data_IF_608968755074
#
_entry.id   IF_608968755074
#
_cell.length_a   1.000
_cell.length_b   1.000
_cell.length_c   1.000
_cell.angle_alpha   90.00
_cell.angle_beta   90.00
_cell.angle_gamma   90.00
#
_symmetry.space_group_name_H-M   'P 1'
#
loop_
_entity.id
_entity.type
_entity.pdbx_description
1 polymer ?
#
# COMPACT_ATOMS: atom_id res chain seq x y z
N UNK A 1 -22.11 8.49 -6.36
CA UNK A 1 -20.87 9.32 -5.05
C UNK A 1 -19.86 7.76 -5.32
N UNK A 2 -19.26 7.87 -6.21
CA UNK A 2 -17.74 7.00 -5.91
C UNK A 2 -17.13 7.61 -4.82
N UNK A 3 -16.77 6.82 -4.06
CA UNK A 3 -15.62 6.96 -2.84
C UNK A 3 -14.67 6.98 -3.22
N UNK A 4 -13.82 8.12 -2.98
CA UNK A 4 -12.26 8.53 -3.45
C UNK A 4 -11.11 7.49 -3.25
N UNK A 5 -11.82 6.68 -1.95
CA UNK A 5 -10.79 5.30 -1.43
C UNK A 5 -10.59 4.37 -1.67
N UNK A 6 -11.23 3.91 -3.23
CA UNK A 6 -11.79 2.78 -3.70
C UNK A 6 -10.41 2.27 -4.76
N UNK A 7 -9.55 4.02 -5.06
CA UNK A 7 -8.00 2.84 -5.94
C UNK A 7 -7.02 2.85 -5.09
N UNK A 8 -6.97 3.69 -4.34
CA UNK A 8 -5.48 3.62 -3.12
C UNK A 8 -5.55 2.27 -2.72
N UNK A 9 -6.72 1.70 -2.12
CA UNK A 9 -6.33 0.22 -1.15
C UNK A 9 -6.38 -0.55 -2.68
N UNK A 10 -6.93 -0.69 -3.96
CA UNK A 10 -6.67 -1.55 -5.00
C UNK A 10 -5.40 -1.11 -4.80
N UNK A 11 -4.65 -0.42 -5.55
CA UNK A 11 -3.48 0.10 -5.98
C UNK A 11 -2.27 -0.50 -4.90
N UNK A 12 -2.32 -0.40 -3.36
CA UNK A 12 -1.56 -0.73 -2.44
C UNK A 12 -1.49 -2.43 -2.54
N UNK A 13 -2.86 -2.93 -2.75
CA UNK A 13 -2.81 -4.82 -3.13
C UNK A 13 -2.22 -5.29 -4.05
N UNK A 14 -2.43 -4.42 -5.59
CA UNK A 14 -1.81 -4.34 -6.37
C UNK A 14 -0.11 -4.93 -6.28
N UNK A 15 0.37 -3.36 -5.70
CA UNK A 15 2.03 -3.55 -5.47
C UNK A 15 2.55 -4.48 -4.13
N UNK A 16 1.32 -4.93 -3.52
CA UNK A 16 1.91 -5.48 -2.74
C UNK A 16 1.88 -6.62 -2.69
N UNK A 17 0.82 -7.46 -3.94
CA UNK A 17 1.29 -8.61 -4.67
C UNK A 17 3.05 -8.42 -5.60
N UNK A 18 2.66 -7.62 -6.84
CA UNK A 18 4.25 -7.66 -7.10
C UNK A 18 5.36 -7.73 -6.36
N UNK A 19 5.62 -7.39 -5.27
CA UNK A 19 6.56 -7.13 -4.37
C UNK A 19 6.60 -8.77 -4.15
N UNK A 20 5.72 -9.14 -2.85
CA UNK A 20 5.84 -10.77 -2.95
C UNK A 20 6.11 -11.71 -3.83
N UNK A 21 5.62 -11.16 -5.14
CA UNK A 21 6.46 -12.16 -6.56
C UNK A 21 7.66 -12.02 -6.46
N UNK A 22 8.26 -11.25 -6.37
CA UNK A 22 9.72 -11.18 -6.66
C UNK A 22 10.13 -11.33 -5.31
N UNK A 23 9.87 -11.22 -4.42
CA UNK A 23 10.57 -11.73 -2.85
C UNK A 23 9.15 -11.42 -1.71
N UNK A 24 9.23 -13.24 -2.10
CA UNK A 24 8.18 -13.65 -1.25
C UNK A 24 8.26 -14.15 0.45
N UNK A 25 9.45 -14.01 0.88
CA UNK A 25 10.44 -13.86 2.19
C UNK A 25 10.66 -12.42 2.44
N UNK A 26 10.16 -11.48 2.02
CA UNK A 26 10.12 -10.21 3.07
C UNK A 26 9.80 -9.92 3.94
N UNK A 27 9.75 -9.36 4.94
CA UNK A 27 9.51 -9.27 6.31
C UNK A 27 7.78 -7.99 5.96
N UNK A 28 6.84 -8.25 6.68
CA UNK A 28 5.54 -7.38 6.91
C UNK A 28 5.73 -6.21 6.97
N UNK A 29 6.74 -5.79 8.19
CA UNK A 29 7.06 -4.75 7.95
C UNK A 29 8.06 -3.76 6.99
N UNK A 30 8.48 -4.67 6.28
CA UNK A 30 9.58 -4.06 5.08
C UNK A 30 8.82 -3.48 3.61
N UNK A 31 7.83 -4.81 4.00
CA UNK A 31 6.47 -4.33 2.78
C UNK A 31 5.66 -3.34 3.38
N UNK A 32 5.11 -3.68 4.43
CA UNK A 32 4.13 -2.24 4.85
C UNK A 32 4.88 -0.93 4.36
N UNK A 33 6.49 -0.89 4.48
CA UNK A 33 6.83 0.08 4.39
C UNK A 33 7.10 0.77 3.05
N UNK A 34 7.41 -0.11 2.33
CA UNK A 34 7.57 0.21 1.01
C UNK A 34 5.91 0.29 0.26
N UNK A 35 5.23 -0.51 0.78
CA UNK A 35 3.51 -0.16 0.10
C UNK A 35 3.14 1.41 0.43
N UNK A 36 3.69 1.37 1.85
CA UNK A 36 3.26 2.95 2.29
C UNK A 36 3.78 4.34 1.35
N UNK A 37 5.40 3.89 1.22
CA UNK A 37 6.09 4.50 0.10
C UNK A 37 5.53 4.82 -1.33
N UNK A 38 4.88 3.63 -1.74
CA UNK A 38 4.09 3.75 -3.11
C UNK A 38 3.02 4.51 -2.90
N UNK A 39 2.30 4.16 -2.20
CA UNK A 39 1.15 5.18 -2.94
C UNK A 39 1.29 6.78 -1.91
N UNK A 40 1.93 6.64 -0.97
CA UNK A 40 2.45 8.25 -0.82
C UNK A 40 2.53 9.29 -1.37
N UNK A 41 3.60 8.39 -2.16
CA UNK A 41 4.37 9.38 -3.81
C UNK A 41 3.34 9.38 -4.89
N UNK A 42 2.36 8.00 -4.71
CA UNK A 42 1.67 8.04 -6.42
C UNK A 42 0.22 8.85 -5.83
N UNK A 43 -0.75 9.23 -5.00
CA UNK A 43 -1.51 9.82 -4.86
C UNK A 43 -1.23 10.99 -4.09
N UNK A 44 -0.24 11.07 -3.69
CA UNK A 44 -0.04 12.71 -3.32
C UNK A 44 -0.73 12.65 -2.19
N UNK A 45 -0.66 11.69 -0.98
CA UNK A 45 -1.92 11.23 0.26
C UNK A 45 -0.87 11.90 1.68
N UNK A 46 -0.74 12.14 2.78
CA UNK A 46 0.54 12.10 3.79
C UNK A 46 0.48 10.73 4.02
N UNK A 47 1.81 10.50 4.90
CA UNK A 47 2.28 9.24 5.53
C UNK A 47 1.36 8.82 6.49
N UNK A 48 0.78 9.73 7.13
CA UNK A 48 -0.81 9.08 8.10
C UNK A 48 -1.65 8.54 7.63
N UNK A 49 -2.20 8.69 5.99
CA UNK A 49 -3.11 8.35 5.17
C UNK A 49 -2.23 6.89 4.67
N UNK A 50 -1.55 7.09 4.13
CA UNK A 50 -0.70 5.97 3.37
C UNK A 50 -0.71 4.88 4.69
N UNK A 51 -0.51 5.00 5.86
CA UNK A 51 -0.20 4.09 6.97
C UNK A 51 -1.95 3.47 7.38
N UNK A 52 -2.95 4.56 6.94
CA UNK A 52 -3.84 4.10 7.22
C UNK A 52 -4.71 2.70 6.35
N UNK A 53 -3.88 3.04 5.26
CA UNK A 53 -4.05 2.63 3.98
C UNK A 53 -3.43 1.05 4.07
N UNK A 54 -2.15 1.01 4.60
CA UNK A 54 -1.48 -0.33 4.72
C UNK A 54 -2.17 -1.16 5.67
N UNK A 55 -2.83 -0.15 6.92
CA UNK A 55 -3.71 -1.48 8.03
C UNK A 55 -4.79 -1.66 7.56
N UNK A 56 -5.90 -1.48 6.38
CA UNK A 56 -6.09 -2.26 6.01
C UNK A 56 -6.38 -2.72 4.50
N UNK A 57 -4.78 -3.27 3.83
CA UNK A 57 -4.44 -3.64 2.51
C UNK A 57 -2.87 -4.99 3.00
N UNK A 58 -2.19 -4.69 4.16
CA UNK A 58 -1.16 -4.99 4.29
C UNK A 58 -1.23 -6.19 5.60
N UNK A 59 -2.29 -5.72 6.57
CA UNK A 59 -2.27 -6.16 7.83
C UNK A 59 -3.79 -7.12 7.61
#
# INVERSE_FOLDING_TARGET
MISKDMPICEAANYFKEEILEITPDISTDQLADMVALYIYYQYGITKEEAKKVIEKTCL
#
